data_IF_295340876486
#
_entry.id   IF_295340876486
#
_cell.length_a   1.000
_cell.length_b   1.000
_cell.length_c   1.000
_cell.angle_alpha   90.00
_cell.angle_beta   90.00
_cell.angle_gamma   90.00
#
_symmetry.space_group_name_H-M   'P 1'
#
loop_
_entity.id
_entity.type
_entity.pdbx_description
1 polymer ?
#
# COMPACT_ATOMS: atom_id res chain seq x y z
N UNK A 1 4.96 -19.14 -0.76
CA UNK A 1 5.98 -17.92 -0.70
C UNK A 1 5.46 -16.63 -0.61
N UNK A 2 4.20 -16.44 -1.06
CA UNK A 2 3.38 -15.60 -1.51
C UNK A 2 2.71 -14.79 -0.60
N UNK A 3 2.11 -15.38 0.31
CA UNK A 3 1.00 -14.79 1.38
C UNK A 3 2.13 -14.40 2.33
N UNK A 4 3.27 -14.15 2.68
CA UNK A 4 3.87 -13.05 3.36
C UNK A 4 4.35 -11.55 3.09
N UNK A 5 4.14 -11.35 1.59
CA UNK A 5 4.11 -9.63 0.91
C UNK A 5 3.20 -9.69 0.91
N UNK A 6 1.84 -10.12 0.48
CA UNK A 6 0.72 -9.80 1.03
C UNK A 6 0.22 -9.01 2.48
N UNK A 7 0.83 -9.83 3.72
CA UNK A 7 0.44 -9.00 5.23
C UNK A 7 1.47 -7.92 5.40
N UNK A 8 2.36 -7.58 4.73
CA UNK A 8 3.53 -6.65 4.91
C UNK A 8 3.21 -5.43 3.75
N UNK A 9 2.41 -5.89 3.01
CA UNK A 9 1.85 -4.67 1.98
C UNK A 9 0.54 -4.10 3.12
N UNK A 10 0.01 -4.99 3.00
CA UNK A 10 -1.53 -4.86 3.69
C UNK A 10 -1.18 -3.62 5.22
N UNK A 11 0.17 -4.14 5.70
CA UNK A 11 0.49 -3.10 7.36
C UNK A 11 0.75 -1.75 6.56
N UNK A 12 1.95 -1.86 5.34
CA UNK A 12 1.88 -0.34 4.78
C UNK A 12 0.71 0.20 4.61
N UNK A 13 0.18 -0.09 3.79
CA UNK A 13 -1.03 0.39 3.66
C UNK A 13 -2.30 0.97 4.55
N UNK A 14 -2.54 0.09 5.55
CA UNK A 14 -3.04 0.60 6.56
C UNK A 14 -2.17 1.65 7.34
N UNK A 15 -1.08 1.65 7.59
CA UNK A 15 -0.36 2.88 7.85
C UNK A 15 -0.51 4.35 7.32
N UNK A 16 -0.21 3.75 5.83
CA UNK A 16 -0.74 4.99 5.11
C UNK A 16 -1.76 5.57 4.75
N UNK A 17 -2.82 5.01 4.99
CA UNK A 17 -3.96 5.71 4.71
C UNK A 17 -4.36 7.26 6.42
N UNK A 18 -3.35 6.63 7.17
CA UNK A 18 -3.20 7.38 8.41
C UNK A 18 -2.45 8.70 8.40
N UNK A 19 -2.96 9.74 7.97
CA UNK A 19 -1.26 11.12 8.02
C UNK A 19 -1.19 10.90 9.25
N UNK A 20 -1.23 11.08 10.28
CA UNK A 20 -0.74 11.64 11.80
C UNK A 20 -0.07 10.12 11.74
N UNK A 21 0.00 8.66 11.63
CA UNK A 21 0.71 7.48 11.60
C UNK A 21 -0.68 6.35 12.94
N UNK A 22 -0.55 5.70 13.00
CA UNK A 22 -0.72 4.59 13.78
C UNK A 22 0.00 4.63 14.79
N UNK A 23 -0.51 4.05 16.50
CA UNK A 23 0.04 3.52 17.40
C UNK A 23 -0.29 1.59 17.24
N UNK A 24 0.90 1.24 17.54
CA UNK A 24 0.82 -0.95 17.46
C UNK A 24 -0.60 -0.93 18.15
N UNK A 25 -0.83 -0.44 18.82
CA UNK A 25 -2.58 -0.70 19.44
C UNK A 25 -3.65 -0.72 18.33
N UNK A 26 -3.25 0.38 17.76
CA UNK A 26 -4.51 1.02 17.04
C UNK A 26 -4.87 0.41 15.86
N UNK A 27 -3.31 -0.12 15.06
CA UNK A 27 -3.42 -0.90 13.77
C UNK A 27 -3.18 -2.19 14.06
N UNK A 28 -3.25 -2.99 15.13
CA UNK A 28 -3.52 -4.05 15.54
C UNK A 28 -4.91 -4.42 15.88
N UNK A 29 -6.07 -3.27 16.11
CA UNK A 29 -7.31 -3.36 16.20
C UNK A 29 -7.65 -2.84 14.66
N UNK A 30 -7.43 -2.36 13.30
CA UNK A 30 -7.67 -2.22 12.09
C UNK A 30 -7.48 -3.50 11.77
N UNK A 31 -6.51 -4.20 12.27
CA UNK A 31 -5.73 -5.84 11.55
C UNK A 31 -6.33 -6.97 12.10
N UNK A 32 -7.57 -6.69 12.88
CA UNK A 32 -8.26 -7.57 13.67
C UNK A 32 -8.45 -8.75 12.72
N UNK A 33 -8.32 -10.01 13.26
CA UNK A 33 -8.50 -11.03 12.27
C UNK A 33 -7.42 -11.55 11.27
N UNK A 34 -6.82 -10.45 10.73
CA UNK A 34 -6.00 -10.52 9.52
C UNK A 34 -4.97 -11.03 9.91
N UNK A 35 -4.28 -10.47 11.42
CA UNK A 35 -3.10 -10.90 11.82
C UNK A 35 -3.00 -11.02 13.59
N UNK A 36 -1.84 -11.96 14.10
CA UNK A 36 -2.17 -11.79 15.45
C UNK A 36 -1.60 -10.62 16.05
N UNK A 37 -1.15 -10.29 17.08
CA UNK A 37 -0.89 -9.06 17.55
C UNK A 37 0.86 -9.48 17.33
N UNK A 38 1.31 -10.65 17.94
CA UNK A 38 2.67 -11.02 17.99
C UNK A 38 3.31 -11.12 16.37
N UNK A 39 3.03 -11.14 15.91
CA UNK A 39 3.13 -10.99 14.42
C UNK A 39 3.00 -10.27 14.17
N UNK A 40 2.21 -8.95 14.01
CA UNK A 40 2.52 -7.85 13.73
C UNK A 40 3.45 -6.90 13.96
N UNK A 41 3.70 -7.20 15.73
CA UNK A 41 5.08 -6.26 16.18
C UNK A 41 6.30 -7.09 15.61
N UNK A 42 6.20 -8.46 14.90
CA UNK A 42 7.55 -8.91 14.51
C UNK A 42 7.37 -8.46 12.71
N UNK A 43 6.76 -8.07 12.35
CA UNK A 43 6.40 -7.51 10.79
C UNK A 43 6.82 -6.05 10.85
N UNK A 44 6.12 -5.51 11.98
CA UNK A 44 7.01 -3.67 12.10
C UNK A 44 7.85 -3.72 11.90
N UNK A 45 9.20 -4.77 12.72
CA UNK A 45 10.28 -4.53 13.34
C UNK A 45 11.17 -4.85 12.24
N UNK A 46 10.76 -5.75 10.99
CA UNK A 46 11.03 -5.67 9.73
C UNK A 46 10.75 -4.76 9.18
N UNK A 47 9.80 -4.41 8.78
CA UNK A 47 9.56 -3.02 7.93
C UNK A 47 10.21 -1.81 7.79
N UNK A 48 10.64 -2.05 9.73
CA UNK A 48 11.68 -0.82 10.09
C UNK A 48 13.10 -0.97 9.83
N UNK A 49 13.30 -2.02 10.44
CA UNK A 49 14.70 -2.61 9.74
C UNK A 49 15.24 -2.26 8.03
N UNK A 50 13.99 -2.53 7.20
CA UNK A 50 14.17 -2.44 5.74
C UNK A 50 13.76 -0.90 5.52
N UNK A 51 13.35 -0.33 6.29
CA UNK A 51 13.49 1.65 6.42
C UNK A 51 12.42 1.33 5.66
N UNK A 52 11.04 0.98 5.43
CA UNK A 52 9.98 1.24 4.92
C UNK A 52 9.11 2.40 5.88
N UNK A 53 9.05 1.89 7.08
CA UNK A 53 8.57 2.87 8.34
C UNK A 53 9.47 3.43 9.24
N UNK A 54 9.12 4.41 9.36
CA UNK A 54 9.45 5.25 10.86
C UNK A 54 8.58 5.51 12.53
N UNK A 55 9.58 5.14 13.33
CA UNK A 55 8.50 5.64 14.69
C UNK A 55 8.97 6.77 15.26
N UNK A 56 7.93 7.36 15.16
CA UNK A 56 7.97 9.15 15.70
C UNK A 56 7.14 9.41 16.84
N UNK A 57 7.63 9.87 17.88
CA UNK A 57 6.94 10.06 18.79
C UNK A 57 5.41 10.75 18.63
N UNK A 58 4.45 10.76 19.80
CA UNK A 58 2.69 11.33 19.20
C UNK A 58 3.50 12.84 19.93
N UNK A 59 2.95 13.99 18.87
CA UNK A 59 3.45 15.80 19.60
C UNK A 59 2.22 15.84 20.47
N UNK A 60 1.34 14.77 20.41
CA UNK A 60 -0.11 15.36 22.19
C UNK A 60 0.39 14.30 23.06
N UNK A 61 0.75 13.08 22.81
CA UNK A 61 1.24 12.37 23.84
C UNK A 61 2.67 11.62 24.17
N UNK A 62 3.78 12.50 24.94
CA UNK A 62 4.98 12.14 24.51
C UNK A 62 5.65 10.68 24.94
N UNK A 63 4.53 9.79 25.42
CA UNK A 63 4.99 8.98 25.64
C UNK A 63 4.12 7.55 24.75
N UNK A 64 3.81 7.89 23.96
CA UNK A 64 2.45 7.33 22.79
C UNK A 64 3.77 7.41 21.65
N UNK A 65 4.17 6.31 20.92
CA UNK A 65 5.19 5.97 19.64
C UNK A 65 3.83 6.01 18.37
N UNK A 66 3.98 6.49 17.20
CA UNK A 66 3.51 6.41 16.17
C UNK A 66 4.36 5.93 14.98
N UNK A 67 3.42 4.73 14.24
CA UNK A 67 4.41 4.43 13.28
C UNK A 67 3.61 4.67 11.79
N UNK A 68 5.03 5.37 11.29
CA UNK A 68 4.52 6.27 9.96
C UNK A 68 5.00 5.44 8.46
N UNK A 69 4.23 5.40 8.10
CA UNK A 69 5.57 5.35 6.02
C UNK A 69 6.50 6.17 5.94
N UNK A 70 7.95 5.73 5.47
CA UNK A 70 8.67 6.57 4.87
C UNK A 70 8.17 7.34 4.11
N UNK A 71 9.06 8.53 3.71
CA UNK A 71 7.86 9.51 2.65
C UNK A 71 8.53 9.05 1.18
N UNK A 72 9.89 8.33 1.06
CA UNK A 72 10.31 7.86 0.03
C UNK A 72 9.16 6.96 -0.67
N UNK A 73 8.26 5.86 0.62
CA UNK A 73 7.33 5.18 -0.18
C UNK A 73 6.10 5.45 -0.27
N UNK A 74 5.92 6.98 0.05
CA UNK A 74 4.78 7.52 0.14
C UNK A 74 4.63 8.56 -1.49
N UNK A 75 6.11 8.86 -1.58
CA UNK A 75 5.95 9.34 -3.11
C UNK A 75 5.64 8.21 -4.44
N UNK A 76 6.60 6.87 -3.69
CA UNK A 76 6.12 5.80 -4.95
C UNK A 76 4.53 5.70 -4.67
N UNK A 77 3.81 5.60 -3.84
CA UNK A 77 2.29 5.65 -3.65
C UNK A 77 1.47 6.45 -4.85
N UNK A 78 2.25 8.04 -4.68
CA UNK A 78 1.46 8.88 -5.25
C UNK A 78 1.87 9.06 -6.55
N UNK A 79 2.61 8.64 -7.53
CA UNK A 79 3.10 8.45 -8.32
C UNK A 79 2.51 6.89 -8.79
N UNK A 80 1.95 5.79 -8.23
CA UNK A 80 1.14 4.95 -8.84
C UNK A 80 0.08 5.01 -8.10
N UNK A 81 -0.96 6.18 -8.28
CA UNK A 81 -2.15 6.12 -7.80
C UNK A 81 -3.09 6.91 -9.04
N UNK A 82 -3.92 6.00 -9.66
CA UNK A 82 -4.89 6.49 -10.29
C UNK A 82 -5.63 8.00 -9.32
N UNK A 83 -5.63 8.67 -10.32
CA UNK A 83 -6.62 9.84 -10.06
C UNK A 83 -7.52 9.78 -10.45
N UNK A 84 -8.70 9.33 -9.03
CA UNK A 84 -9.87 9.14 -9.66
C UNK A 84 -10.86 10.05 -10.10
N UNK A 85 -10.93 9.91 -11.57
CA UNK A 85 -11.98 10.81 -12.64
C UNK A 85 -12.84 9.51 -12.99
N UNK A 86 -14.02 10.33 -12.57
CA UNK A 86 -15.43 9.61 -13.43
C UNK A 86 -14.77 9.38 -14.82
N UNK A 87 -14.77 8.04 -14.92
CA UNK A 87 -14.71 7.11 -16.54
C UNK A 87 -16.14 8.13 -17.51
N UNK A 88 -16.09 8.79 -18.17
CA UNK A 88 -17.66 8.76 -18.73
C UNK A 88 -17.63 8.17 -20.20
N UNK A 89 -16.44 7.93 -20.12
CA UNK A 89 -15.82 7.12 -21.57
C UNK A 89 -15.53 5.94 -21.14
N UNK A 90 -16.77 5.18 -22.09
CA UNK A 90 -16.17 3.91 -21.96
C UNK A 90 -14.96 3.35 -22.92
N UNK A 91 -15.13 3.94 -24.56
CA UNK A 91 -14.60 4.15 -25.65
C UNK A 91 -13.20 3.85 -25.57
N UNK A 92 -12.19 4.36 -24.76
CA UNK A 92 -11.27 5.06 -24.57
C UNK A 92 -10.75 4.36 -23.14
N UNK A 93 -11.28 3.70 -22.42
CA UNK A 93 -10.59 2.96 -21.13
C UNK A 93 -10.10 1.71 -21.03
N UNK A 94 -9.86 1.26 -22.07
CA UNK A 94 -8.69 0.24 -22.88
C UNK A 94 -7.29 0.75 -23.10
N UNK A 95 -7.36 2.18 -23.71
CA UNK A 95 -6.19 3.10 -24.22
C UNK A 95 -5.59 3.55 -23.00
N UNK A 96 -6.30 4.28 -21.82
CA UNK A 96 -6.18 5.21 -20.98
C UNK A 96 -5.17 4.02 -19.87
N UNK A 97 -5.99 2.62 -19.40
CA UNK A 97 -5.58 1.58 -18.60
C UNK A 97 -3.79 1.20 -19.09
N UNK A 98 -4.27 0.97 -20.47
CA UNK A 98 -3.17 0.20 -20.90
C UNK A 98 -1.83 1.48 -21.16
N UNK A 99 -1.75 3.00 -21.29
CA UNK A 99 -1.03 3.84 -20.78
C UNK A 99 -0.74 4.32 -19.42
N UNK A 100 -1.78 4.00 -18.30
CA UNK A 100 -1.46 4.30 -17.33
C UNK A 100 -0.25 2.60 -16.67
N UNK A 101 -0.75 1.64 -16.75
CA UNK A 101 -0.31 0.38 -16.97
C UNK A 101 1.23 0.47 -17.63
N UNK A 102 1.68 1.17 -18.62
CA UNK A 102 2.93 1.67 -19.04
C UNK A 102 3.37 2.62 -18.22
N UNK A 103 2.92 3.82 -18.00
CA UNK A 103 3.72 4.97 -16.67
C UNK A 103 3.96 4.15 -15.89
N UNK A 104 2.97 3.34 -15.21
CA UNK A 104 3.59 2.46 -14.19
C UNK A 104 4.30 1.83 -13.99
N UNK A 105 4.52 1.00 -14.72
CA UNK A 105 5.43 0.50 -15.33
C UNK A 105 6.92 0.84 -15.29
N UNK A 106 7.06 1.31 -16.93
CA UNK A 106 8.28 2.67 -16.58
C UNK A 106 8.96 3.06 -15.26
N UNK A 107 7.51 3.74 -14.07
CA UNK A 107 8.15 4.32 -13.10
C UNK A 107 8.74 3.27 -12.01
N UNK A 108 8.24 2.00 -11.78
CA UNK A 108 8.66 0.91 -10.92
C UNK A 108 9.62 0.44 -11.29
N UNK A 109 10.03 0.04 -12.77
CA UNK A 109 11.54 -0.41 -13.60
C UNK A 109 12.66 1.00 -13.29
N UNK A 110 12.38 1.98 -12.69
CA UNK A 110 13.38 3.03 -11.96
C UNK A 110 14.27 2.78 -10.67
N UNK A 111 13.19 2.11 -9.91
CA UNK A 111 13.14 2.40 -8.88
C UNK A 111 14.28 0.65 -7.93
N UNK A 112 15.27 1.63 -7.68
CA UNK A 112 16.12 0.80 -7.91
C UNK A 112 16.41 0.14 -6.02
N UNK A 113 15.79 0.06 -5.21
CA UNK A 113 15.37 -0.74 -4.11
C UNK A 113 14.10 -1.41 -4.38
N UNK A 114 14.93 -2.82 -4.33
CA UNK A 114 14.03 -3.93 -4.66
C UNK A 114 12.63 -4.22 -3.80
N UNK A 115 12.55 -3.81 -2.47
CA UNK A 115 11.17 -4.34 -1.37
C UNK A 115 10.61 -2.92 -1.82
N UNK A 116 11.05 -1.20 -2.05
CA UNK A 116 10.01 -0.34 -2.57
C UNK A 116 9.59 -0.92 -3.95
N UNK A 117 10.43 -1.35 -5.13
CA UNK A 117 9.98 -2.11 -6.63
C UNK A 117 8.85 -3.19 -6.10
N UNK A 118 8.68 -4.22 -5.38
CA UNK A 118 7.94 -5.10 -5.43
C UNK A 118 6.67 -4.41 -4.53
N UNK A 119 6.61 -3.84 -3.59
CA UNK A 119 5.72 -2.32 -3.27
C UNK A 119 4.94 -1.97 -4.35
N UNK A 120 5.45 -0.93 -4.69
CA UNK A 120 5.09 -0.23 -6.16
C UNK A 120 4.39 -1.44 -7.31
N UNK A 121 4.79 -2.53 -7.24
CA UNK A 121 3.74 -3.67 -8.08
C UNK A 121 2.58 -4.04 -7.46
N UNK A 122 2.90 -3.99 -6.43
CA UNK A 122 1.87 -4.97 -5.46
C UNK A 122 0.27 -3.89 -5.51
N UNK A 123 0.90 -2.55 -5.04
CA UNK A 123 0.15 -1.10 -5.07
C UNK A 123 -0.89 -1.37 -6.53
N UNK A 124 0.31 -1.40 -7.98
CA UNK A 124 -0.27 -1.42 -9.29
C UNK A 124 -1.39 -2.18 -9.30
N UNK A 125 -0.89 -3.42 -8.84
CA UNK A 125 -2.21 -5.08 -9.25
C UNK A 125 -3.53 -4.80 -8.40
N UNK A 126 -2.84 -3.98 -7.00
CA UNK A 126 -4.27 -3.62 -6.10
C UNK A 126 -5.00 -2.63 -6.73
N UNK A 127 -4.86 -1.82 -7.39
CA UNK A 127 -5.60 -0.60 -7.73
C UNK A 127 -6.21 -1.22 -9.00
N UNK A 128 -5.69 -1.75 -10.13
CA UNK A 128 -6.08 -2.26 -11.08
C UNK A 128 -7.34 -3.70 -10.65
N UNK A 129 -7.03 -4.22 -9.72
CA UNK A 129 -8.36 -5.15 -9.38
C UNK A 129 -9.38 -4.55 -8.74
N UNK A 130 -8.98 -3.08 -8.10
CA UNK A 130 -10.23 -2.35 -7.43
C UNK A 130 -10.79 -2.05 -8.69
N UNK A 131 -10.27 -1.78 -9.66
CA UNK A 131 -11.14 -0.88 -10.94
C UNK A 131 -11.38 -2.47 -12.06
N UNK A 132 -10.72 -3.30 -12.01
CA UNK A 132 -11.83 -4.35 -12.30
C UNK A 132 -13.30 -4.39 -12.15
N UNK A 133 -12.84 -4.82 -10.69
CA UNK A 133 -13.90 -4.80 -9.73
C UNK A 133 -14.94 -3.70 -9.68
N UNK A 134 -14.86 -2.96 -9.81
CA UNK A 134 -15.73 -1.90 -10.06
C UNK A 134 -16.35 -1.51 -11.52
N UNK A 135 -15.83 -2.37 -12.59
CA UNK A 135 -15.72 -2.08 -13.96
C UNK A 135 -16.67 -3.31 -14.06
N UNK A 136 -16.67 -4.54 -13.72
CA UNK A 136 -17.27 -5.60 -14.24
C UNK A 136 -18.64 -5.88 -13.21
N UNK A 137 -18.50 -5.36 -11.95
CA UNK A 137 -19.75 -5.64 -10.94
C UNK A 137 -19.45 -6.47 -10.00
N UNK A 138 -18.11 -7.84 -10.38
CA UNK A 138 -18.09 -8.90 -9.61
C UNK A 138 -17.08 -9.00 -8.68
N UNK A 139 -17.90 -9.16 -7.31
CA UNK A 139 -17.11 -9.69 -5.89
C UNK A 139 -15.71 -10.27 -6.13
N UNK A 140 -14.63 -10.27 -6.95
CA UNK A 140 -14.36 -11.28 -6.92
C UNK A 140 -12.85 -10.84 -6.60
N UNK A 141 -11.80 -11.89 -5.53
CA UNK A 141 -10.63 -11.69 -5.19
C UNK A 141 -9.93 -12.05 -5.98
N UNK A 142 -9.45 -11.17 -7.18
CA UNK A 142 -8.15 -11.35 -7.64
C UNK A 142 -6.89 -11.50 -7.58
N UNK A 143 -6.76 -12.87 -6.88
CA UNK A 143 -5.53 -13.53 -6.30
C UNK A 143 -4.43 -12.95 -7.42
N UNK A 144 -3.44 -12.47 -7.52
CA UNK A 144 -2.27 -12.06 -7.92
C UNK A 144 -0.93 -12.24 -7.37
#
# INVERSE_FOLDING_TARGET
MESKWQLDFLILDTIASVKRGLGVNELSRILSGKVSKVKLIEEIKKLREEGLIKVKKDPKHKQRSLIVVDEKILEAFDNVKINGGTVRDIGNLSEKLRSYIVTCSSYISTITNPIVKKYATYRLLRQFSEIMVSILGVKGEFDF
#
